data_IF_031085193142
#
_entry.id   IF_031085193142
#
_cell.length_a   1.000
_cell.length_b   1.000
_cell.length_c   1.000
_cell.angle_alpha   90.00
_cell.angle_beta   90.00
_cell.angle_gamma   90.00
#
_symmetry.space_group_name_H-M   'P 1'
#
loop_
_entity.id
_entity.type
_entity.pdbx_description
1 polymer ?
#
# COMPACT_ATOMS: atom_id res chain seq x y z
N UNK A 1 -10.26 -3.62 -23.04
CA UNK A 1 -10.60 -4.79 -21.72
C UNK A 1 -9.26 -5.13 -21.77
N UNK A 2 -8.41 -4.78 -20.37
CA UNK A 2 -7.65 -5.92 -20.02
C UNK A 2 -8.09 -7.03 -19.39
N UNK A 3 -7.31 -8.29 -19.72
CA UNK A 3 -7.82 -9.26 -19.43
C UNK A 3 -7.31 -9.38 -18.06
N UNK A 4 -8.22 -10.00 -17.58
CA UNK A 4 -8.49 -10.17 -15.71
C UNK A 4 -7.22 -10.83 -15.60
N UNK A 5 -6.64 -12.03 -16.27
CA UNK A 5 -5.07 -12.66 -15.66
C UNK A 5 -4.00 -11.43 -16.03
N UNK A 6 -4.30 -10.58 -17.02
CA UNK A 6 -2.75 -9.48 -17.33
C UNK A 6 -3.52 -8.25 -15.93
N UNK A 7 -4.26 -8.49 -15.44
CA UNK A 7 -4.68 -7.31 -14.58
C UNK A 7 -4.35 -7.96 -13.63
N UNK A 8 -4.18 -9.34 -12.75
CA UNK A 8 -3.82 -10.08 -11.76
C UNK A 8 -2.05 -10.31 -11.91
N UNK A 9 -1.35 -10.67 -13.19
CA UNK A 9 0.40 -10.31 -13.42
C UNK A 9 0.62 -8.59 -13.28
N UNK A 10 -0.04 -7.90 -13.89
CA UNK A 10 0.50 -6.32 -13.30
C UNK A 10 0.09 -6.09 -12.21
N UNK A 11 -0.59 -6.26 -11.32
CA UNK A 11 -1.24 -5.65 -9.72
C UNK A 11 0.14 -6.57 -9.07
N UNK A 12 0.64 -7.75 -9.13
CA UNK A 12 1.62 -8.50 -8.86
C UNK A 12 3.06 -8.07 -8.97
N UNK A 13 3.21 -7.39 -10.41
CA UNK A 13 4.39 -6.65 -10.61
C UNK A 13 4.37 -5.23 -9.89
N UNK A 14 3.57 -4.59 -9.28
CA UNK A 14 3.83 -3.68 -8.61
C UNK A 14 3.96 -4.09 -6.95
N UNK A 15 3.34 -4.70 -6.60
CA UNK A 15 3.30 -5.54 -5.44
C UNK A 15 4.67 -6.06 -5.21
N UNK A 16 5.48 -6.26 -6.33
CA UNK A 16 6.54 -6.96 -6.49
C UNK A 16 7.73 -5.55 -6.04
N UNK A 17 7.57 -4.83 -6.71
CA UNK A 17 8.34 -3.17 -6.99
C UNK A 17 8.38 -2.52 -5.75
N UNK A 18 7.39 -2.69 -4.89
CA UNK A 18 6.93 -2.52 -3.39
C UNK A 18 7.62 -2.99 -2.62
N UNK A 19 7.36 -4.63 -2.63
CA UNK A 19 8.58 -5.48 -1.92
C UNK A 19 9.54 -5.15 -1.66
N UNK A 20 10.56 -4.60 -2.92
CA UNK A 20 11.50 -4.08 -3.55
C UNK A 20 12.36 -3.09 -1.95
N UNK A 21 11.59 -2.30 -2.35
CA UNK A 21 11.19 -0.71 -1.75
C UNK A 21 11.53 -1.14 -0.33
N UNK A 22 10.34 -1.65 -0.38
CA UNK A 22 10.56 -2.10 1.59
C UNK A 22 11.78 -2.74 2.13
N UNK A 23 12.35 -3.66 1.06
CA UNK A 23 13.59 -4.33 1.67
C UNK A 23 14.67 -3.08 1.80
N UNK A 24 14.92 -2.11 1.00
CA UNK A 24 15.64 -1.27 1.08
C UNK A 24 15.52 0.07 2.28
N UNK A 25 13.91 0.25 2.87
CA UNK A 25 13.83 1.08 3.64
C UNK A 25 14.51 -0.62 4.88
N UNK A 26 14.01 -1.14 5.21
CA UNK A 26 14.60 -2.05 6.20
C UNK A 26 15.51 -2.47 6.57
N UNK A 27 16.04 -2.25 5.30
CA UNK A 27 18.01 -2.49 5.48
C UNK A 27 18.80 -1.32 5.90
N UNK A 28 17.97 -0.19 5.27
CA UNK A 28 18.26 1.46 5.76
C UNK A 28 18.37 1.32 7.58
N UNK A 29 17.35 1.18 8.02
CA UNK A 29 16.58 1.16 9.01
C UNK A 29 17.49 0.29 9.76
N UNK A 30 18.04 -0.84 9.77
CA UNK A 30 18.84 -1.93 10.41
C UNK A 30 20.20 -1.41 10.28
N UNK A 31 20.96 -0.89 9.19
CA UNK A 31 22.13 -0.66 9.11
C UNK A 31 22.07 0.79 10.23
N UNK A 32 21.31 1.56 10.46
CA UNK A 32 21.55 3.07 10.99
C UNK A 32 21.68 2.61 12.49
N UNK A 33 21.04 1.05 13.19
CA UNK A 33 20.73 0.91 14.39
C UNK A 33 22.16 0.09 14.64
N UNK A 34 22.80 -0.47 13.64
CA UNK A 34 24.08 -0.70 13.73
C UNK A 34 25.27 -0.27 13.52
N UNK A 35 25.20 1.32 13.08
CA UNK A 35 25.84 2.86 12.76
C UNK A 35 26.79 1.71 11.13
N UNK A 36 26.39 1.25 10.73
CA UNK A 36 26.40 1.06 9.41
C UNK A 36 26.03 1.43 8.16
N UNK A 37 25.79 2.82 8.23
CA UNK A 37 25.06 3.34 7.31
C UNK A 37 25.08 3.15 5.73
N UNK A 38 23.70 2.98 4.98
CA UNK A 38 23.95 2.27 3.60
C UNK A 38 24.65 3.40 2.58
N UNK A 39 24.70 5.00 2.50
CA UNK A 39 25.35 5.54 2.08
C UNK A 39 26.55 6.26 2.52
N UNK A 40 26.71 5.38 3.87
CA UNK A 40 27.17 6.28 4.40
C UNK A 40 27.18 8.06 5.29
N UNK A 41 25.76 8.41 4.99
CA UNK A 41 25.83 9.58 5.48
C UNK A 41 24.00 9.45 6.14
N UNK A 42 23.98 9.61 7.28
CA UNK A 42 22.44 9.37 8.28
C UNK A 42 21.26 10.62 7.44
N UNK A 43 21.34 11.49 6.89
CA UNK A 43 20.35 12.35 6.11
C UNK A 43 20.39 11.55 5.36
N UNK A 44 21.03 11.33 4.25
CA UNK A 44 20.63 10.50 2.96
C UNK A 44 20.04 9.34 2.62
N UNK A 45 20.45 8.32 3.83
CA UNK A 45 19.62 7.17 4.27
C UNK A 45 18.23 7.14 4.29
N UNK A 46 18.10 8.41 5.50
CA UNK A 46 16.89 9.19 6.07
C UNK A 46 15.95 9.60 4.24
N UNK A 47 16.54 10.68 3.79
CA UNK A 47 15.88 11.08 2.57
C UNK A 47 15.56 9.82 1.66
N UNK A 48 16.26 8.68 1.18
CA UNK A 48 16.02 7.46 0.79
C UNK A 48 14.77 7.19 0.97
N UNK A 49 14.74 7.00 2.52
CA UNK A 49 13.90 6.22 2.48
C UNK A 49 11.83 6.76 2.33
N UNK A 50 12.37 8.04 2.38
CA UNK A 50 11.09 8.96 2.39
C UNK A 50 10.60 8.83 1.02
N UNK A 51 11.96 8.75 0.02
CA UNK A 51 11.68 8.62 -1.47
C UNK A 51 10.88 7.57 -1.28
N UNK A 52 11.73 6.06 -0.98
CA UNK A 52 11.09 4.88 -1.04
C UNK A 52 9.64 4.52 -0.83
N UNK A 53 9.55 5.26 0.23
CA UNK A 53 7.67 5.14 0.84
C UNK A 53 6.79 5.91 0.24
N UNK A 54 7.14 6.78 -0.43
CA UNK A 54 6.45 7.72 -1.79
C UNK A 54 6.31 6.75 -2.88
N UNK A 55 7.02 6.75 -3.19
CA UNK A 55 7.43 5.48 -4.35
C UNK A 55 6.11 3.87 -4.14
N UNK A 56 6.15 3.34 -2.80
CA UNK A 56 5.41 2.70 -2.59
C UNK A 56 4.03 2.68 -2.85
N UNK A 57 3.92 3.73 -2.20
CA UNK A 57 2.24 4.66 -1.96
C UNK A 57 1.77 4.89 -3.45
N UNK A 58 2.86 5.79 -4.71
CA UNK A 58 2.58 5.93 -5.72
C UNK A 58 2.03 4.95 -6.61
N UNK A 59 2.79 3.40 -6.25
CA UNK A 59 2.52 1.81 -6.70
C UNK A 59 1.30 1.49 -6.67
N UNK A 60 1.29 1.34 -5.36
CA UNK A 60 -0.51 1.13 -4.51
C UNK A 60 -1.33 1.87 -5.38
N UNK A 61 -1.20 3.32 -5.28
CA UNK A 61 -1.96 3.93 -6.34
C UNK A 61 -2.59 3.57 -7.50
N UNK A 62 -1.28 2.89 -8.05
CA UNK A 62 -1.50 2.55 -10.10
C UNK A 62 -1.79 1.36 -9.49
N UNK A 63 -1.50 0.34 -9.10
CA UNK A 63 -2.13 -1.19 -8.90
C UNK A 63 -3.36 -1.01 -8.35
N UNK A 64 -4.41 -0.15 -7.39
CA UNK A 64 -5.49 -0.52 -7.89
C UNK A 64 -6.21 0.52 -8.74
N UNK A 65 -5.72 1.38 -9.61
CA UNK A 65 -6.62 1.79 -10.43
C UNK A 65 -6.29 0.71 -11.40
N UNK A 66 -5.23 0.09 -11.74
CA UNK A 66 -4.98 -0.58 -13.07
C UNK A 66 -6.03 -2.07 -12.78
N UNK A 67 -6.16 -2.33 -11.44
CA UNK A 67 -6.92 -3.47 -11.36
C UNK A 67 -8.43 -2.92 -11.69
N UNK A 68 -9.22 -2.20 -11.24
CA UNK A 68 -10.16 -1.64 -11.63
C UNK A 68 -10.37 -1.36 -13.31
N UNK A 69 -9.34 -0.44 -13.54
CA UNK A 69 -10.07 -0.45 -15.32
C UNK A 69 -9.85 -2.06 -15.86
N UNK A 70 -9.58 -2.70 -15.60
CA UNK A 70 -9.17 -3.84 -16.01
C UNK A 70 -10.85 -4.51 -16.04
N UNK A 71 -11.64 -4.03 -14.96
CA UNK A 71 -12.42 -4.39 -15.31
C UNK A 71 -13.95 -3.15 -15.77
N UNK A 72 -13.32 -2.68 -17.17
CA UNK A 72 -13.92 -1.68 -17.46
C UNK A 72 -14.43 -0.35 -17.00
N UNK A 73 -13.86 -0.12 -15.39
CA UNK A 73 -13.92 1.40 -15.32
C UNK A 73 -12.75 2.46 -16.01
N UNK A 74 -13.16 2.96 -16.85
CA UNK A 74 -12.05 4.25 -16.92
C UNK A 74 -11.21 4.81 -16.26
N UNK A 75 -10.57 4.53 -15.25
CA UNK A 75 -10.13 5.21 -14.41
C UNK A 75 -8.50 5.63 -15.32
N UNK A 76 -7.65 4.74 -15.24
CA UNK A 76 -6.53 4.77 -15.76
C UNK A 76 -6.25 6.41 -16.78
N UNK A 77 -6.91 6.47 -17.51
CA UNK A 77 -6.49 7.72 -18.67
C UNK A 77 -7.37 8.88 -17.89
N UNK A 78 -8.02 8.96 -16.89
CA UNK A 78 -8.61 10.16 -16.41
C UNK A 78 -7.96 10.77 -15.46
N UNK A 79 -7.01 9.70 -14.50
CA UNK A 79 -6.14 10.37 -13.49
C UNK A 79 -4.70 10.34 -13.45
N UNK A 80 -4.24 8.79 -14.54
CA UNK A 80 -3.00 9.02 -14.07
C UNK A 80 -1.96 9.77 -15.00
N UNK A 81 -2.11 10.75 -15.83
CA UNK A 81 -2.27 10.97 -16.92
C UNK A 81 -2.27 12.38 -16.63
N UNK A 82 -2.69 13.18 -15.68
CA UNK A 82 -2.50 14.68 -15.07
C UNK A 82 -2.72 14.71 -13.49
N UNK A 83 -2.74 14.34 -12.94
CA UNK A 83 -2.85 14.65 -11.46
C UNK A 83 -1.39 13.89 -10.57
N UNK A 84 -0.71 15.16 -10.30
CA UNK A 84 0.50 14.35 -9.16
C UNK A 84 0.08 15.04 -7.90
N UNK A 85 -0.49 15.61 -7.46
CA UNK A 85 -1.08 15.90 -6.16
C UNK A 85 -1.80 14.86 -5.48
N UNK A 86 -1.14 14.30 -3.87
CA UNK A 86 -1.63 13.29 -3.45
C UNK A 86 -3.10 13.44 -2.98
N UNK A 87 -3.73 14.30 -2.54
CA UNK A 87 -4.99 14.78 -1.79
C UNK A 87 -6.18 14.46 -3.23
N UNK A 88 -5.60 14.97 -4.18
CA UNK A 88 -6.63 14.65 -5.80
C UNK A 88 -6.01 13.56 -5.90
N UNK A 89 -5.33 12.94 -6.32
CA UNK A 89 -5.16 11.79 -6.51
C UNK A 89 -6.07 10.49 -5.60
N UNK A 90 -6.36 10.54 -4.57
CA UNK A 90 -7.00 9.94 -3.35
C UNK A 90 -8.64 10.00 -3.46
N UNK A 91 -8.57 11.34 -3.69
CA UNK A 91 -10.33 12.05 -4.07
C UNK A 91 -11.03 11.53 -5.19
N UNK A 92 -9.97 11.49 -6.52
CA UNK A 92 -10.13 10.98 -7.60
C UNK A 92 -10.35 9.45 -8.14
N UNK A 93 -9.47 8.97 -7.15
CA UNK A 93 -9.46 7.30 -6.86
C UNK A 93 -11.10 7.02 -6.34
N UNK A 94 -11.04 7.69 -5.09
CA UNK A 94 -12.74 7.85 -3.91
C UNK A 94 -13.94 7.91 -4.71
N UNK A 95 -13.67 9.05 -5.93
CA UNK A 95 -14.78 9.36 -6.77
C UNK A 95 -15.41 8.23 -7.69
N UNK A 96 -14.48 7.33 -8.15
CA UNK A 96 -14.58 6.44 -9.08
C UNK A 96 -15.12 4.76 -8.44
N UNK A 97 -14.10 4.58 -7.70
CA UNK A 97 -14.40 3.63 -7.16
C UNK A 97 -14.40 3.67 -5.32
N UNK A 98 -15.13 4.03 -3.79
CA UNK A 98 -15.18 4.04 -2.99
C UNK A 98 -14.11 2.98 -2.21
N UNK A 99 -14.05 1.77 -2.73
CA UNK A 99 -13.34 0.22 -2.52
C UNK A 99 -12.19 0.25 -2.98
N UNK A 100 -11.87 1.14 -3.22
CA UNK A 100 -10.42 1.54 -3.91
C UNK A 100 -9.28 0.58 -3.64
N UNK A 101 -9.12 0.98 -1.99
CA UNK A 101 -8.03 0.65 -0.77
C UNK A 101 -7.96 -0.66 -0.51
N UNK A 102 -6.81 -1.37 -0.54
CA UNK A 102 -6.36 -2.74 0.06
C UNK A 102 -7.41 -2.64 1.91
N UNK A 103 -7.49 -4.36 1.39
CA UNK A 103 -8.57 -4.55 3.00
C UNK A 103 -7.47 -5.86 3.49
N UNK A 104 -6.62 -5.34 4.19
CA UNK A 104 -5.89 -6.22 4.64
C UNK A 104 -6.47 -7.53 5.73
N UNK A 105 -5.96 -8.71 5.62
CA UNK A 105 -6.55 -9.65 6.06
C UNK A 105 -5.28 -11.23 6.68
N UNK A 106 -6.13 -11.76 7.61
CA UNK A 106 -4.93 -12.94 8.29
C UNK A 106 -5.93 -14.25 8.14
N UNK A 107 -4.84 -15.37 7.68
CA UNK A 107 -5.54 -16.61 7.82
C UNK A 107 -5.70 -16.97 9.00
N UNK A 108 -7.49 -17.42 9.44
CA UNK A 108 -7.65 -18.12 10.48
C UNK A 108 -7.93 -19.60 10.27
N UNK A 109 -6.95 -20.91 11.32
CA UNK A 109 -6.94 -22.12 10.57
C UNK A 109 -8.01 -22.75 10.77
N UNK A 110 -8.00 -23.28 9.28
CA UNK A 110 -9.33 -24.31 8.85
C UNK A 110 -9.90 -24.83 9.81
N UNK A 111 -11.22 -24.58 10.11
CA UNK A 111 -11.66 -25.42 11.04
C UNK A 111 -11.71 -26.70 9.83
N UNK A 112 -12.23 -28.00 10.41
CA UNK A 112 -12.47 -29.22 10.08
C UNK A 112 -12.47 -29.63 8.34
N UNK A 113 -13.17 -28.86 7.79
CA UNK A 113 -14.09 -28.48 6.91
C UNK A 113 -12.75 -28.56 5.41
N UNK A 114 -11.55 -27.93 5.41
CA UNK A 114 -10.63 -27.52 4.71
C UNK A 114 -10.75 -26.38 3.53
N UNK A 115 -11.67 -25.51 4.03
CA UNK A 115 -12.12 -23.79 3.83
C UNK A 115 -11.44 -23.27 4.26
N UNK A 116 -10.73 -22.44 3.57
CA UNK A 116 -9.52 -21.13 3.97
C UNK A 116 -10.36 -20.17 4.43
N UNK A 117 -10.40 -19.85 5.55
CA UNK A 117 -11.09 -18.77 6.15
C UNK A 117 -10.39 -17.79 6.37
N UNK A 118 -10.40 -16.74 5.82
CA UNK A 118 -9.33 -15.33 6.72
C UNK A 118 -10.49 -14.34 7.47
N UNK A 119 -10.08 -13.28 8.05
CA UNK A 119 -10.58 -12.22 8.69
C UNK A 119 -10.06 -10.71 8.21
N UNK A 120 -10.48 -9.97 8.57
CA UNK A 120 -9.85 -8.66 8.08
C UNK A 120 -9.29 -8.15 9.03
N UNK A 121 -7.88 -7.75 8.62
CA UNK A 121 -7.30 -6.93 10.25
C UNK A 121 -8.00 -6.01 10.77
N UNK A 122 -8.28 -5.43 12.09
CA UNK A 122 -8.98 -4.34 12.74
C UNK A 122 -8.36 -2.85 12.75
N UNK A 123 -6.89 -3.31 12.91
CA UNK A 123 -5.64 -2.34 13.59
C UNK A 123 -4.53 -2.80 12.94
N UNK A 124 -3.59 -1.53 13.00
CA UNK A 124 -2.13 -1.73 13.43
C UNK A 124 -1.73 -1.69 11.74
N UNK A 125 -2.19 -1.64 10.84
CA UNK A 125 -2.36 -1.35 9.21
C UNK A 125 -2.40 0.29 8.55
N UNK A 126 -1.70 0.90 7.80
CA UNK A 126 -2.32 2.00 7.09
C UNK A 126 -3.16 2.44 6.76
N UNK A 127 -4.62 3.03 7.42
CA UNK A 127 -5.26 3.18 7.12
C UNK A 127 -5.01 4.74 5.51
N UNK A 128 -6.55 4.63 4.91
CA UNK A 128 -6.53 5.32 3.74
C UNK A 128 -6.14 6.80 4.40
N UNK A 129 -6.83 6.93 5.67
CA UNK A 129 -6.29 8.89 6.23
C UNK A 129 -5.10 8.76 6.35
N UNK A 130 -4.49 8.00 7.15
CA UNK A 130 -3.00 7.72 7.58
C UNK A 130 -2.26 8.10 6.37
N UNK A 131 -2.88 7.32 4.91
CA UNK A 131 -1.91 7.30 3.87
C UNK A 131 -2.19 8.42 3.17
N UNK A 132 -3.19 9.64 3.05
CA UNK A 132 -3.04 10.49 2.95
C UNK A 132 -2.28 11.27 3.45
N UNK A 133 -1.96 11.57 4.78
CA UNK A 133 -1.09 11.65 5.76
C UNK A 133 0.68 12.14 5.26
N UNK A 134 0.67 10.42 5.62
CA UNK A 134 2.05 9.99 5.28
C UNK A 134 2.75 9.58 3.68
N UNK A 135 1.84 10.03 3.08
CA UNK A 135 1.90 10.54 1.49
C UNK A 135 2.65 11.98 1.21
N UNK A 136 1.74 12.70 1.94
CA UNK A 136 1.98 13.90 1.90
C UNK A 136 3.03 14.73 2.58
N UNK A 137 3.31 14.40 4.16
CA UNK A 137 4.62 14.14 4.84
C UNK A 137 5.78 13.80 3.62
N UNK A 138 5.73 12.65 3.58
CA UNK A 138 6.85 12.34 2.40
C UNK A 138 7.28 12.97 1.47
N UNK A 139 6.49 13.45 0.54
CA UNK A 139 6.63 14.75 0.00
C UNK A 139 7.17 16.13 0.32
N UNK A 140 6.55 16.41 1.56
CA UNK A 140 7.04 17.41 2.16
C UNK A 140 8.37 17.52 2.46
N UNK A 141 8.86 16.23 3.00
CA UNK A 141 10.41 16.29 3.14
C UNK A 141 11.34 15.89 2.14
N UNK A 142 10.90 15.45 0.49
CA UNK A 142 11.76 15.87 -0.01
C UNK A 142 12.14 17.41 -0.86
N UNK A 143 11.43 18.23 -0.11
CA UNK A 143 12.14 19.45 -0.71
C UNK A 143 12.80 19.90 0.47
N UNK A 144 14.00 20.71 0.02
CA UNK A 144 14.88 21.32 0.06
C UNK A 144 14.29 22.14 1.44
N UNK A 145 14.98 22.28 2.55
CA UNK A 145 13.81 22.99 3.45
C UNK A 145 15.31 24.13 4.14
N UNK A 146 14.62 24.88 4.52
CA UNK A 146 15.71 26.28 5.33
C UNK A 146 16.25 26.10 6.70
N UNK A 147 15.37 25.48 7.28
CA UNK A 147 15.83 24.26 8.64
C UNK A 147 16.20 23.34 8.46
N UNK A 148 17.07 22.68 9.59
CA UNK A 148 17.66 21.70 9.33
C UNK A 148 16.22 20.47 10.01
N UNK A 149 15.96 20.04 8.81
CA UNK A 149 15.28 18.71 9.36
C UNK A 149 15.73 17.59 9.81
N UNK A 150 16.84 17.24 10.21
CA UNK A 150 17.35 16.32 10.16
C UNK A 150 17.82 16.60 11.57
N UNK A 151 17.80 17.81 12.87
CA UNK A 151 17.95 18.12 13.99
C UNK A 151 17.78 16.74 14.50
N UNK A 152 16.34 16.00 14.61
CA UNK A 152 15.96 14.75 15.70
C UNK A 152 16.15 13.92 14.75
N UNK A 153 17.70 13.21 14.61
CA UNK A 153 17.26 11.90 13.62
C UNK A 153 16.62 10.87 13.75
N UNK A 154 16.54 10.80 15.50
CA UNK A 154 15.83 9.56 15.98
C UNK A 154 14.09 9.44 15.86
N UNK A 155 13.87 10.61 15.77
CA UNK A 155 12.44 11.20 15.37
C UNK A 155 12.15 10.45 13.93
N UNK A 156 12.76 10.59 13.38
CA UNK A 156 13.01 10.44 11.88
C UNK A 156 12.85 9.20 11.41
N UNK A 157 13.64 8.53 12.02
CA UNK A 157 13.61 7.00 12.21
C UNK A 157 12.22 6.38 12.47
N UNK A 158 12.22 6.46 13.70
CA UNK A 158 10.57 6.03 14.66
C UNK A 158 9.52 6.25 13.24
N UNK A 159 9.55 7.02 12.69
CA UNK A 159 8.39 7.88 11.65
C UNK A 159 8.54 7.08 10.49
N UNK A 160 9.65 6.71 9.93
CA UNK A 160 10.22 5.88 8.96
C UNK A 160 9.51 4.31 9.19
N UNK A 161 10.31 4.04 10.48
CA UNK A 161 9.62 2.82 10.79
C UNK A 161 7.71 2.57 11.03
N UNK A 162 7.35 3.25 11.44
CA UNK A 162 5.81 3.54 11.88
C UNK A 162 5.20 3.33 10.61
N UNK A 163 5.66 4.13 9.41
CA UNK A 163 5.00 3.98 8.04
C UNK A 163 5.37 3.07 7.35
N UNK A 164 6.33 2.31 7.15
CA UNK A 164 6.87 0.71 7.15
C UNK A 164 6.03 -0.38 7.38
N UNK A 165 5.61 -0.36 8.99
CA UNK A 165 5.32 -1.29 9.58
C UNK A 165 3.71 -1.09 9.23
N UNK A 166 3.51 -0.20 9.17
CA UNK A 166 1.96 -0.34 8.81
C UNK A 166 1.80 -0.63 7.18
N UNK A 167 2.01 -0.07 6.39
CA UNK A 167 2.57 -0.21 4.89
C UNK A 167 2.08 -2.08 4.66
N UNK A 168 3.63 -2.40 5.35
CA UNK A 168 3.87 -3.85 5.24
C UNK A 168 2.20 -4.67 5.60
N UNK A 169 2.06 -4.26 6.86
CA UNK A 169 0.65 -5.14 7.64
C UNK A 169 -0.30 -5.01 6.54
N UNK A 170 -0.67 -3.72 5.83
CA UNK A 170 -1.75 -3.48 5.11
C UNK A 170 -1.55 -4.53 3.94
N UNK A 171 -0.38 -4.50 3.21
CA UNK A 171 -0.04 -5.52 2.05
C UNK A 171 0.43 -6.69 1.79
N UNK A 172 0.38 -7.40 3.50
CA UNK A 172 1.34 -8.39 3.50
C UNK A 172 0.09 -9.36 3.30
N UNK A 173 -0.91 -9.61 3.07
CA UNK A 173 -2.41 -10.17 2.37
C UNK A 173 -3.41 -9.55 2.80
N UNK A 174 -3.55 -9.22 1.51
CA UNK A 174 -4.79 -8.16 1.28
C UNK A 174 -5.77 -8.43 0.35
N UNK A 175 -7.14 -8.26 0.96
CA UNK A 175 -8.01 -8.07 -0.81
C UNK A 175 -8.06 -6.83 -1.38
N UNK A 176 -8.33 -6.79 -3.20
CA UNK A 176 -9.22 -5.65 -3.22
C UNK A 176 -10.01 -5.68 -4.30
N UNK A 177 -12.01 -4.82 -3.63
CA UNK A 177 -13.31 -5.24 -4.46
C UNK A 177 -12.75 -4.44 -5.24
N UNK A 178 -13.11 -5.46 -6.41
CA UNK A 178 -13.40 -5.11 -7.87
C UNK A 178 -14.68 -5.00 -8.19
N UNK A 179 -15.57 -5.59 -8.28
CA UNK A 179 -16.92 -5.24 -8.44
C UNK A 179 -17.44 -6.26 -7.12
N UNK A 180 -19.21 -5.69 -7.26
CA UNK A 180 -19.95 -6.45 -5.98
C UNK A 180 -19.56 -7.93 -5.85
N UNK A 181 -19.19 -8.86 -7.12
CA UNK A 181 -18.87 -10.20 -7.13
C UNK A 181 -17.45 -10.88 -7.37
N UNK A 182 -16.51 -9.96 -7.14
CA UNK A 182 -15.36 -10.20 -7.72
C UNK A 182 -14.02 -9.55 -6.84
N UNK A 183 -13.55 -10.59 -6.31
CA UNK A 183 -12.02 -9.72 -5.18
C UNK A 183 -11.35 -10.40 -6.01
N UNK A 184 -9.92 -9.24 -6.06
CA UNK A 184 -8.38 -9.83 -6.41
C UNK A 184 -7.80 -9.98 -4.67
N UNK A 185 -7.52 -11.27 -4.45
CA UNK A 185 -6.44 -11.49 -3.34
C UNK A 185 -4.99 -11.85 -3.60
N UNK A 186 -4.50 -10.54 -2.65
CA UNK A 186 -2.96 -10.91 -3.17
C UNK A 186 -2.46 -11.36 -1.64
N UNK A 187 -1.14 -12.30 -1.70
CA UNK A 187 -0.41 -12.18 -0.72
C UNK A 187 0.96 -11.71 -1.10
N UNK A 188 1.91 -11.84 -0.13
CA UNK A 188 3.34 -11.13 -0.61
C UNK A 188 3.54 -12.10 0.35
N UNK A 189 5.03 -12.35 0.05
CA UNK A 189 6.51 -13.57 0.30
C UNK A 189 6.84 -13.53 1.98
N UNK A 190 7.26 -14.71 1.83
CA UNK A 190 8.11 -14.06 3.37
C UNK A 190 9.15 -13.96 3.49
N UNK A 191 9.83 -14.35 2.38
CA UNK A 191 11.29 -13.69 1.94
C UNK A 191 11.40 -12.83 0.94
N UNK A 192 12.63 -12.00 0.46
CA UNK A 192 12.35 -11.36 -0.95
C UNK A 192 12.18 -12.03 -2.12
N UNK A 193 12.76 -13.43 -2.25
CA UNK A 193 13.34 -14.37 -3.31
C UNK A 193 11.82 -15.14 -3.62
N UNK A 194 10.69 -14.77 -2.70
CA UNK A 194 9.16 -15.15 -3.25
C UNK A 194 8.59 -14.96 -4.02
N UNK A 195 7.41 -15.27 -5.01
CA UNK A 195 6.45 -14.57 -5.74
C UNK A 195 5.13 -13.85 -4.83
N UNK A 196 5.03 -12.93 -5.84
CA UNK A 196 4.03 -12.89 -5.28
C UNK A 196 2.69 -13.30 -5.54
N UNK A 197 1.45 -14.07 -5.00
CA UNK A 197 0.38 -14.37 -5.18
C UNK A 197 -0.37 -13.45 -5.24
N UNK A 198 -0.61 -13.68 -6.59
CA UNK A 198 -2.26 -13.05 -7.24
C UNK A 198 -3.38 -13.84 -7.61
N UNK A 199 -4.87 -13.92 -6.90
CA UNK A 199 -5.72 -14.82 -7.25
C UNK A 199 -6.71 -13.89 -7.57
N UNK A 200 -7.72 -14.46 -8.56
CA UNK A 200 -9.11 -13.48 -8.20
C UNK A 200 -9.99 -14.75 -8.11
N UNK A 201 -11.01 -14.25 -7.42
CA UNK A 201 -12.53 -14.89 -6.80
C UNK A 201 -13.06 -14.39 -7.11
N UNK A 202 -14.60 -15.30 -7.38
CA UNK A 202 -15.66 -14.53 -7.06
C UNK A 202 -16.19 -14.80 -5.92
N UNK A 203 -16.80 -13.64 -5.23
CA UNK A 203 -17.44 -13.70 -3.92
C UNK A 203 -18.75 -13.99 -3.73
N UNK A 204 -20.11 -14.60 -3.23
CA UNK A 204 -20.73 -14.58 -2.94
C UNK A 204 -21.51 -14.30 -1.54
N UNK A 205 -22.24 -13.08 -1.15
CA UNK A 205 -22.31 -12.07 -0.21
C UNK A 205 -22.90 -13.48 0.68
N UNK A 206 -23.26 -13.29 1.80
CA UNK A 206 -24.21 -13.31 3.10
C UNK A 206 -24.23 -11.77 3.65
N UNK A 207 -23.21 -11.20 3.64
CA UNK A 207 -22.87 -9.60 4.21
C UNK A 207 -21.91 -8.94 2.93
N UNK A 208 -22.77 -7.91 2.90
CA UNK A 208 -22.69 -6.72 1.84
C UNK A 208 -21.24 -6.10 2.09
N UNK A 209 -20.94 -4.88 2.04
CA UNK A 209 -19.95 -3.82 2.64
C UNK A 209 -20.56 -3.76 3.84
N UNK A 210 -20.02 -4.54 4.99
CA UNK A 210 -20.30 -3.99 6.41
C UNK A 210 -19.73 -2.08 6.34
N UNK A 211 -21.12 -1.40 6.98
CA UNK A 211 -21.20 -0.08 6.29
C UNK A 211 -20.11 0.82 6.95
N UNK A 212 -19.81 1.23 5.64
CA UNK A 212 -18.75 2.63 5.50
C UNK A 212 -19.02 3.62 6.13
N UNK A 213 -20.24 3.86 7.22
CA UNK A 213 -20.16 4.62 7.93
C UNK A 213 -19.05 5.26 8.49
N UNK A 214 -18.58 6.17 7.24
CA UNK A 214 -17.86 7.43 7.71
C UNK A 214 -18.20 7.98 8.77
N UNK A 215 -17.68 7.73 10.13
CA UNK A 215 -17.55 8.71 10.99
C UNK A 215 -16.75 9.57 11.06
N UNK A 216 -17.65 10.90 10.33
CA UNK A 216 -17.29 12.35 10.35
C UNK A 216 -17.78 12.59 12.25
N UNK A 217 -16.50 12.09 12.86
CA UNK A 217 -16.50 13.20 14.02
C UNK A 217 -16.45 14.15 13.72
N UNK A 218 -17.54 15.37 14.48
CA UNK A 218 -17.35 16.62 14.50
C UNK A 218 -16.25 17.53 14.41
#
# INVERSE_FOLDING_TARGET
MINPQEASKQYGHFMRRIWYRIDVISRCRANSEYSKLMTGYSHVDVDLCYLQLRKCFELMMFASVLAHDSFGHELGKKILNKEWKPGKIIEKMRQVNPDFYPIPIHETSSGTSGARKSERLKDGFLTELEFAQAYGHCGDWLHAKREDPYRDLDMCWQKIQNYETKLVRLLKHHFILLTDSLILEAKMPEKLSGEVEVIILTHSTPDGPVDLHHNHAP
#
